data_IF_451331327416
#
_entry.id   IF_451331327416
#
_cell.length_a   1.000
_cell.length_b   1.000
_cell.length_c   1.000
_cell.angle_alpha   90.00
_cell.angle_beta   90.00
_cell.angle_gamma   90.00
#
_symmetry.space_group_name_H-M   'P 1'
#
loop_
_entity.id
_entity.type
_entity.pdbx_description
1 polymer ?
#
# COMPACT_ATOMS: atom_id res chain seq x y z
N UNK A 1 -47.31 -64.22 -31.15
CA UNK A 1 -48.31 -64.18 -29.80
C UNK A 1 -46.90 -62.99 -29.39
N UNK A 2 -47.13 -61.70 -29.12
CA UNK A 2 -46.50 -60.77 -27.75
C UNK A 2 -44.98 -60.95 -27.71
N UNK A 3 -44.72 -59.66 -27.59
CA UNK A 3 -43.60 -59.15 -26.14
C UNK A 3 -42.14 -59.06 -26.78
N UNK A 4 -41.20 -58.45 -26.88
CA UNK A 4 -40.91 -57.24 -26.07
C UNK A 4 -39.97 -56.45 -27.05
N UNK A 5 -40.38 -54.86 -27.30
CA UNK A 5 -39.70 -53.88 -27.91
C UNK A 5 -39.40 -53.19 -26.83
N UNK A 6 -38.65 -53.00 -25.94
CA UNK A 6 -38.43 -52.19 -25.04
C UNK A 6 -36.90 -51.60 -24.25
N UNK A 7 -35.79 -51.55 -25.11
CA UNK A 7 -34.75 -51.64 -24.28
C UNK A 7 -33.96 -50.65 -25.23
N UNK A 8 -34.10 -50.07 -26.21
CA UNK A 8 -33.42 -49.25 -26.91
C UNK A 8 -33.61 -48.30 -26.84
N UNK A 9 -34.31 -47.39 -26.33
CA UNK A 9 -34.64 -46.06 -26.46
C UNK A 9 -33.87 -45.31 -25.39
N UNK A 10 -33.25 -45.88 -23.79
CA UNK A 10 -32.64 -45.64 -22.86
C UNK A 10 -31.35 -45.28 -22.96
N UNK A 11 -30.63 -45.49 -24.02
CA UNK A 11 -29.22 -45.38 -24.53
C UNK A 11 -28.80 -44.01 -24.94
N UNK A 12 -29.94 -43.52 -25.56
CA UNK A 12 -30.04 -42.18 -27.08
C UNK A 12 -30.12 -40.99 -26.15
N UNK A 13 -30.95 -40.99 -24.86
CA UNK A 13 -31.23 -40.10 -24.34
C UNK A 13 -29.78 -39.54 -23.41
N UNK A 14 -29.41 -40.22 -22.85
CA UNK A 14 -28.21 -40.06 -22.16
C UNK A 14 -27.09 -39.31 -22.52
N UNK A 15 -27.00 -39.68 -24.05
CA UNK A 15 -26.19 -38.88 -24.82
C UNK A 15 -25.97 -37.65 -24.93
N UNK A 16 -27.30 -36.92 -24.90
CA UNK A 16 -27.18 -35.48 -25.22
C UNK A 16 -27.21 -34.83 -24.33
N UNK A 17 -27.45 -35.68 -22.80
CA UNK A 17 -27.46 -34.73 -21.66
C UNK A 17 -25.66 -34.67 -21.23
N UNK A 18 -24.70 -35.81 -22.03
CA UNK A 18 -23.42 -35.24 -21.84
C UNK A 18 -22.73 -34.01 -22.57
N UNK A 19 -23.60 -33.44 -23.39
CA UNK A 19 -22.58 -32.87 -24.25
C UNK A 19 -23.07 -31.52 -23.86
N UNK A 20 -24.31 -30.53 -22.97
CA UNK A 20 -24.70 -29.56 -22.50
C UNK A 20 -24.04 -28.96 -21.08
N UNK A 21 -23.54 -29.95 -20.48
CA UNK A 21 -22.62 -29.68 -19.22
C UNK A 21 -21.20 -28.99 -19.60
N UNK A 22 -20.47 -28.99 -20.54
CA UNK A 22 -19.32 -29.33 -20.50
C UNK A 22 -19.12 -26.93 -21.37
N UNK A 23 -20.25 -26.05 -20.66
CA UNK A 23 -20.20 -24.71 -21.18
C UNK A 23 -20.73 -23.85 -19.76
N UNK A 24 -19.62 -24.77 -18.68
CA UNK A 24 -19.59 -23.74 -17.24
C UNK A 24 -18.67 -22.50 -18.09
N UNK A 25 -19.31 -21.17 -18.64
CA UNK A 25 -17.86 -20.22 -18.22
C UNK A 25 -17.50 -19.89 -17.10
N UNK A 26 -15.96 -20.83 -17.35
CA UNK A 26 -15.01 -20.00 -16.46
C UNK A 26 -15.39 -19.02 -16.94
N UNK A 27 -15.77 -18.04 -15.84
CA UNK A 27 -15.63 -16.72 -15.05
C UNK A 27 -14.25 -16.80 -15.12
N UNK A 28 -14.47 -15.47 -16.57
CA UNK A 28 -12.58 -14.65 -16.27
C UNK A 28 -12.60 -13.69 -15.00
N UNK A 29 -12.48 -14.52 -13.72
CA UNK A 29 -11.47 -13.76 -12.62
C UNK A 29 -10.78 -12.76 -13.43
N UNK A 30 -11.12 -11.44 -14.04
CA UNK A 30 -10.03 -10.67 -14.44
C UNK A 30 -10.16 -10.62 -13.18
N UNK A 31 -8.54 -10.18 -12.72
CA UNK A 31 -7.95 -9.68 -11.32
C UNK A 31 -8.37 -8.81 -10.93
N UNK A 32 -9.16 -8.08 -10.40
CA UNK A 32 -10.28 -6.65 -10.04
C UNK A 32 -8.77 -6.16 -9.83
N UNK A 33 -8.44 -5.03 -10.47
CA UNK A 33 -7.26 -3.99 -10.32
C UNK A 33 -8.17 -2.62 -9.61
N UNK A 34 -7.91 -2.64 -8.60
CA UNK A 34 -8.38 -1.36 -7.64
C UNK A 34 -7.59 0.02 -8.55
N UNK A 35 -6.36 0.16 -9.00
CA UNK A 35 -5.38 1.22 -9.86
C UNK A 35 -4.96 0.88 -10.90
N UNK A 36 -4.92 1.14 -12.01
CA UNK A 36 -3.49 0.70 -12.85
C UNK A 36 -3.19 2.32 -13.09
N UNK A 37 -1.55 2.19 -12.74
CA UNK A 37 -0.59 2.99 -13.27
C UNK A 37 -0.56 2.56 -14.93
N UNK A 38 -0.54 3.73 -15.96
CA UNK A 38 -0.37 3.00 -17.23
C UNK A 38 1.10 4.33 -18.22
N UNK A 39 1.68 3.44 -18.84
CA UNK A 39 2.84 4.41 -19.52
C UNK A 39 3.76 5.05 -18.62
N UNK A 40 3.89 4.46 -17.56
CA UNK A 40 5.11 5.95 -16.32
C UNK A 40 6.68 5.44 -16.67
N UNK A 41 7.45 5.77 -16.11
CA UNK A 41 8.74 5.59 -16.38
C UNK A 41 8.98 5.15 -15.11
N UNK A 42 9.23 3.48 -14.44
CA UNK A 42 9.51 3.58 -13.69
C UNK A 42 10.79 2.88 -13.08
N UNK A 43 11.29 3.42 -12.15
CA UNK A 43 12.47 3.28 -11.42
C UNK A 43 11.97 2.80 -9.75
N UNK A 44 13.07 1.30 -10.34
CA UNK A 44 12.85 0.53 -8.93
C UNK A 44 14.28 -0.42 -8.58
N UNK A 45 15.31 0.65 -8.22
CA UNK A 45 16.68 0.04 -7.54
C UNK A 45 16.62 -1.53 -7.47
N UNK A 46 15.53 -1.70 -6.61
CA UNK A 46 15.76 -3.04 -6.05
C UNK A 46 15.51 -4.62 -6.52
N UNK A 47 14.56 -4.08 -7.82
CA UNK A 47 14.20 -4.66 -8.36
C UNK A 47 14.89 -4.65 -10.24
N UNK A 48 15.85 -3.87 -10.29
CA UNK A 48 16.96 -3.16 -11.34
C UNK A 48 16.01 -2.82 -12.61
N UNK A 49 14.52 -2.02 -12.24
CA UNK A 49 13.93 -1.39 -13.06
C UNK A 49 14.22 -0.12 -13.26
N UNK A 50 14.07 0.50 -14.77
CA UNK A 50 14.59 1.70 -15.22
C UNK A 50 14.21 1.96 -16.44
N UNK A 51 12.67 1.56 -16.99
CA UNK A 51 11.78 1.44 -18.09
C UNK A 51 10.27 2.16 -17.96
N UNK A 52 9.63 2.31 -19.24
CA UNK A 52 8.13 2.46 -19.49
C UNK A 52 7.90 0.82 -19.15
N UNK A 53 6.92 1.33 -17.94
CA UNK A 53 5.95 0.29 -17.52
C UNK A 53 4.49 0.46 -16.96
N UNK A 54 3.89 -0.54 -16.96
CA UNK A 54 2.52 -0.43 -16.28
C UNK A 54 2.27 -0.87 -14.95
N UNK A 55 1.83 -0.39 -13.73
CA UNK A 55 1.48 -1.17 -12.15
C UNK A 55 0.31 -0.92 -11.68
N UNK A 56 0.20 -2.24 -11.63
CA UNK A 56 -1.37 -2.82 -11.22
C UNK A 56 -1.31 -2.75 -9.50
N UNK A 57 -2.27 -2.63 -9.21
CA UNK A 57 -2.50 -2.54 -7.67
C UNK A 57 -3.80 -3.01 -7.47
N UNK A 58 -3.82 -4.17 -6.47
CA UNK A 58 -4.97 -4.32 -5.86
C UNK A 58 -4.90 -4.36 -4.36
N UNK A 59 -5.89 -4.30 -3.79
CA UNK A 59 -5.66 -4.66 -2.32
C UNK A 59 -4.97 -4.06 -1.61
N UNK A 60 -4.18 -2.78 -2.00
CA UNK A 60 -3.55 -2.28 -1.48
C UNK A 60 -1.47 -2.72 -1.50
N UNK A 61 -2.07 -3.37 -2.35
CA UNK A 61 -0.42 -4.01 -2.81
C UNK A 61 0.05 -3.98 -4.72
N UNK A 62 0.99 -4.28 -5.15
CA UNK A 62 1.60 -4.21 -5.79
C UNK A 62 1.51 -5.69 -6.68
N UNK A 63 -0.33 -5.95 -7.41
CA UNK A 63 -0.11 -7.11 -8.01
C UNK A 63 0.35 -7.52 -9.46
N UNK A 64 0.59 -6.06 -9.91
CA UNK A 64 1.66 -6.94 -11.05
C UNK A 64 2.59 -4.94 -11.77
N UNK A 65 3.70 -6.09 -12.35
CA UNK A 65 4.65 -4.53 -12.97
C UNK A 65 5.16 -5.63 -14.24
N UNK A 66 4.35 -4.76 -15.45
CA UNK A 66 4.80 -5.16 -16.59
C UNK A 66 4.20 -4.24 -17.94
N UNK A 67 4.68 -4.23 -18.93
CA UNK A 67 4.22 -3.80 -20.39
C UNK A 67 2.85 -3.90 -20.33
N UNK A 68 1.99 -3.11 -21.26
CA UNK A 68 0.60 -3.24 -21.89
C UNK A 68 -0.31 -3.99 -20.66
N UNK A 69 -0.46 -3.43 -19.54
CA UNK A 69 -1.61 -4.58 -18.72
C UNK A 69 -2.97 -3.82 -19.26
N UNK A 70 -3.57 -4.83 -19.24
CA UNK A 70 -5.19 -4.46 -20.00
C UNK A 70 -5.90 -3.42 -18.80
N UNK A 71 -6.66 -3.27 -19.51
CA UNK A 71 -7.31 -1.80 -18.78
C UNK A 71 -8.62 -2.14 -18.42
N UNK A 72 -9.51 -3.07 -18.76
CA UNK A 72 -10.50 -3.55 -19.02
C UNK A 72 -11.12 -3.84 -17.80
N UNK A 73 -9.98 -4.59 -16.79
CA UNK A 73 -10.53 -5.03 -15.50
C UNK A 73 -10.46 -3.55 -14.18
N UNK A 74 -9.91 -2.42 -14.62
CA UNK A 74 -9.20 -1.88 -13.80
C UNK A 74 -10.77 -0.95 -13.17
N UNK A 75 -11.14 -0.90 -11.97
CA UNK A 75 -11.56 0.30 -11.54
C UNK A 75 -11.13 1.65 -11.88
N UNK A 76 -9.93 1.76 -11.97
CA UNK A 76 -9.47 3.34 -11.75
C UNK A 76 -8.01 3.13 -12.61
N UNK A 77 -7.83 3.94 -13.74
CA UNK A 77 -6.82 3.97 -14.70
C UNK A 77 -6.30 5.66 -14.66
N UNK A 78 -4.96 5.36 -14.12
CA UNK A 78 -3.84 6.93 -14.57
C UNK A 78 -3.37 6.86 -15.56
N UNK A 79 -2.86 7.97 -16.56
CA UNK A 79 -1.86 7.42 -17.18
C UNK A 79 -0.75 8.66 -16.63
N UNK A 80 0.00 7.67 -16.78
CA UNK A 80 1.58 8.01 -16.06
C UNK A 80 2.71 8.76 -17.31
N UNK A 81 2.21 8.57 -18.66
CA UNK A 81 3.08 8.87 -19.71
C UNK A 81 3.81 10.36 -19.99
N UNK A 82 5.09 10.10 -19.79
CA UNK A 82 6.01 11.20 -19.29
C UNK A 82 6.37 11.81 -17.84
N UNK A 83 5.93 10.73 -17.17
CA UNK A 83 5.89 11.12 -15.62
C UNK A 83 7.00 10.25 -14.81
N UNK A 84 7.31 10.35 -14.08
CA UNK A 84 8.00 8.71 -12.99
C UNK A 84 7.23 8.39 -12.31
N UNK A 85 7.29 7.04 -11.94
CA UNK A 85 6.62 6.26 -11.13
C UNK A 85 7.59 5.31 -10.17
N UNK A 86 7.69 6.23 -8.89
CA UNK A 86 9.14 5.89 -8.02
C UNK A 86 8.79 5.59 -6.96
N UNK A 87 9.31 4.27 -6.28
CA UNK A 87 8.83 3.59 -4.67
C UNK A 87 8.34 4.72 -3.73
N UNK A 88 7.50 4.98 -2.89
CA UNK A 88 7.65 5.80 -1.69
C UNK A 88 8.25 6.32 -1.24
N UNK A 89 8.83 7.54 -1.02
CA UNK A 89 10.02 8.17 -0.55
C UNK A 89 9.98 7.97 1.11
N UNK A 90 10.95 8.19 1.54
CA UNK A 90 11.44 7.54 2.87
C UNK A 90 12.24 8.75 3.59
N UNK A 91 11.68 9.79 4.29
CA UNK A 91 12.33 10.78 4.84
C UNK A 91 13.04 10.27 5.93
N UNK A 92 14.45 10.34 6.27
CA UNK A 92 14.78 9.49 7.19
C UNK A 92 15.35 10.43 8.25
N UNK A 93 15.04 11.51 8.64
CA UNK A 93 15.30 12.61 9.58
C UNK A 93 14.36 13.30 9.26
N UNK A 94 13.18 13.35 10.35
CA UNK A 94 11.72 14.36 10.95
C UNK A 94 12.05 14.69 11.91
N UNK A 95 11.10 15.50 12.92
CA UNK A 95 10.73 15.67 14.02
C UNK A 95 9.14 16.16 14.19
N UNK A 96 8.21 14.62 14.17
CA UNK A 96 7.04 14.52 14.37
C UNK A 96 6.57 14.28 15.48
N UNK A 97 6.70 14.39 16.47
CA UNK A 97 6.20 14.55 18.13
C UNK A 97 5.44 15.87 18.77
N UNK A 98 4.83 16.73 17.21
CA UNK A 98 3.87 17.49 17.51
C UNK A 98 2.87 17.36 19.03
N UNK A 99 2.96 18.77 19.53
CA UNK A 99 2.27 18.76 20.77
C UNK A 99 1.89 20.44 21.68
N UNK A 100 1.57 20.29 22.45
CA UNK A 100 0.95 21.66 23.13
C UNK A 100 2.18 22.04 23.75
N UNK A 101 3.32 22.08 24.29
CA UNK A 101 4.40 22.24 24.48
C UNK A 101 4.85 23.49 23.98
N UNK A 102 5.03 24.35 24.46
CA UNK A 102 5.86 25.93 24.30
C UNK A 102 7.54 25.53 23.91
N UNK A 103 7.67 25.68 22.82
CA UNK A 103 9.52 26.20 22.48
C UNK A 103 10.58 24.57 22.79
N UNK A 104 9.56 23.50 22.64
CA UNK A 104 10.15 22.04 22.78
C UNK A 104 9.54 21.71 21.01
N UNK A 105 10.73 20.13 21.24
CA UNK A 105 10.40 18.97 19.94
C UNK A 105 9.48 18.34 20.51
N UNK A 106 10.28 17.60 21.69
CA UNK A 106 9.25 16.52 21.87
C UNK A 106 7.43 16.89 22.68
N UNK A 107 6.63 16.39 21.96
CA UNK A 107 5.43 16.98 22.45
C UNK A 107 5.12 18.48 21.98
N UNK A 108 5.90 19.17 21.15
CA UNK A 108 5.61 20.48 21.19
C UNK A 108 5.67 21.00 19.93
N UNK A 109 5.74 22.88 19.95
CA UNK A 109 5.34 23.32 18.64
C UNK A 109 6.47 23.09 17.92
N UNK A 110 7.25 23.27 18.14
CA UNK A 110 8.66 23.14 17.18
C UNK A 110 8.64 21.82 16.48
N UNK A 111 8.20 20.82 16.85
CA UNK A 111 8.06 19.30 15.34
C UNK A 111 6.02 19.47 14.61
N UNK A 112 6.49 19.35 13.44
CA UNK A 112 5.37 19.51 12.64
C UNK A 112 4.60 17.97 12.51
N UNK A 113 3.31 18.14 12.16
CA UNK A 113 2.08 16.90 11.70
C UNK A 113 2.88 16.32 10.46
N UNK A 114 3.23 14.81 10.35
CA UNK A 114 3.45 14.15 9.70
C UNK A 114 2.83 13.75 8.16
N UNK A 115 1.35 14.33 8.39
CA UNK A 115 0.25 14.00 7.22
C UNK A 115 0.69 15.51 6.19
N UNK A 116 0.67 16.74 7.06
CA UNK A 116 1.13 17.55 6.49
C UNK A 116 1.67 18.37 5.89
N UNK A 117 2.99 17.64 5.57
CA UNK A 117 4.15 17.50 4.83
C UNK A 117 4.74 16.15 3.93
N UNK A 118 4.01 15.16 4.21
CA UNK A 118 4.18 13.78 3.64
C UNK A 118 3.50 13.64 1.97
N UNK A 119 2.82 13.09 2.05
CA UNK A 119 2.25 12.49 0.59
C UNK A 119 2.16 14.17 -0.49
N UNK A 120 2.12 15.35 -0.20
CA UNK A 120 2.40 16.57 -1.40
C UNK A 120 3.81 16.51 -1.79
N UNK A 121 4.82 15.86 -0.59
CA UNK A 121 6.01 15.89 -1.47
C UNK A 121 6.60 14.42 -1.78
N UNK A 122 5.16 13.50 -2.02
CA UNK A 122 5.57 12.06 -2.28
C UNK A 122 6.32 10.98 -1.05
N UNK A 123 6.70 11.66 -0.03
CA UNK A 123 6.61 11.30 1.40
C UNK A 123 5.87 10.40 1.86
N UNK A 124 5.95 8.72 2.11
CA UNK A 124 5.37 8.00 2.07
C UNK A 124 5.78 7.74 3.92
N UNK A 125 7.20 7.05 4.06
CA UNK A 125 7.45 6.79 5.37
C UNK A 125 7.97 7.93 5.68
N UNK A 126 8.18 8.36 7.10
CA UNK A 126 8.94 9.26 7.80
C UNK A 126 9.30 8.33 9.44
N UNK A 127 10.75 9.34 9.65
CA UNK A 127 11.55 8.54 10.63
C UNK A 127 12.04 9.53 11.69
N UNK A 128 11.11 9.74 12.69
CA UNK A 128 11.50 10.64 13.77
C UNK A 128 12.71 10.25 14.37
N UNK A 129 13.68 11.90 14.39
CA UNK A 129 14.96 11.40 14.47
C UNK A 129 15.07 11.72 16.47
N UNK A 130 14.69 10.82 17.30
CA UNK A 130 14.79 11.48 18.60
C UNK A 130 14.05 12.14 19.18
N UNK A 131 13.04 12.60 18.64
CA UNK A 131 12.43 13.64 19.46
C UNK A 131 11.88 13.34 20.84
N UNK A 132 11.33 11.50 20.81
CA UNK A 132 10.64 11.81 21.95
C UNK A 132 12.02 10.29 22.65
N UNK A 133 11.91 10.16 23.84
CA UNK A 133 12.75 9.35 24.76
C UNK A 133 11.91 8.28 25.42
N UNK A 134 12.67 7.48 25.93
CA UNK A 134 11.68 6.32 26.61
C UNK A 134 10.33 6.64 27.85
N UNK A 135 10.60 7.91 27.85
CA UNK A 135 9.50 8.56 29.13
C UNK A 135 8.45 9.01 28.54
N UNK A 136 8.65 9.18 27.23
CA UNK A 136 7.43 9.61 26.49
C UNK A 136 7.19 9.03 25.27
N UNK A 137 7.46 8.08 24.92
CA UNK A 137 7.28 7.14 23.32
C UNK A 137 5.95 7.06 23.53
N UNK A 138 5.24 6.55 24.37
CA UNK A 138 4.21 6.00 24.75
C UNK A 138 3.06 7.15 24.36
N UNK A 139 3.20 8.30 24.73
CA UNK A 139 2.51 9.45 24.17
C UNK A 139 3.09 9.33 22.84
N UNK A 140 3.94 9.73 22.28
CA UNK A 140 4.31 9.63 21.33
C UNK A 140 3.52 8.80 20.04
N UNK A 141 3.79 7.69 20.68
CA UNK A 141 3.13 6.47 19.78
C UNK A 141 1.49 6.66 19.74
N UNK A 142 0.51 7.05 20.74
CA UNK A 142 -0.37 7.15 20.55
C UNK A 142 -0.95 8.77 20.14
N UNK A 143 -0.25 9.09 20.27
CA UNK A 143 -0.93 10.85 19.64
C UNK A 143 -0.12 11.14 18.53
N UNK A 144 0.70 10.45 17.61
CA UNK A 144 0.97 10.61 16.45
C UNK A 144 1.05 9.45 15.85
N UNK A 145 2.05 8.49 15.92
CA UNK A 145 2.31 7.21 15.26
C UNK A 145 1.01 6.47 15.16
N UNK A 146 0.23 6.01 15.44
CA UNK A 146 -0.97 5.56 15.56
C UNK A 146 -2.00 6.23 14.80
N UNK A 147 -1.99 7.44 14.67
CA UNK A 147 -2.95 8.85 14.09
C UNK A 147 -2.71 8.87 12.86
N UNK A 148 -2.04 8.54 12.27
CA UNK A 148 -0.82 9.18 11.31
C UNK A 148 -1.13 7.98 9.43
N UNK A 149 -1.76 8.74 8.91
CA UNK A 149 -1.71 7.79 7.50
C UNK A 149 -0.42 7.89 6.90
N UNK A 150 0.33 8.39 7.28
CA UNK A 150 1.63 8.88 6.91
C UNK A 150 2.61 7.52 7.85
N UNK A 151 3.41 6.26 7.33
CA UNK A 151 4.17 5.70 7.84
C UNK A 151 5.04 6.44 8.69
N UNK A 152 4.70 6.30 10.10
CA UNK A 152 5.92 7.11 11.05
C UNK A 152 6.54 5.89 11.65
N UNK A 153 7.86 6.17 11.43
CA UNK A 153 8.96 5.27 12.52
C UNK A 153 9.74 6.07 13.41
N UNK A 154 10.71 5.66 14.57
CA UNK A 154 11.18 6.40 15.66
C UNK A 154 12.37 5.73 15.86
N UNK A 155 13.83 6.84 15.57
CA UNK A 155 14.59 6.44 16.77
C UNK A 155 14.05 6.76 17.88
N UNK A 156 14.41 5.91 18.63
CA UNK A 156 14.43 6.26 20.56
C UNK A 156 15.33 7.19 21.21
N UNK A 157 15.40 8.04 21.39
CA UNK A 157 16.23 9.08 22.30
C UNK A 157 17.21 8.51 23.45
N UNK A 158 18.41 9.07 23.73
CA UNK A 158 19.13 8.37 24.89
C UNK A 158 18.75 8.94 26.28
N UNK A 159 18.38 10.04 25.81
CA UNK A 159 17.56 11.20 26.75
C UNK A 159 16.11 10.51 27.24
N UNK A 160 15.96 10.68 28.37
CA UNK A 160 14.51 9.93 28.73
C UNK A 160 13.49 10.47 28.17
N UNK A 161 13.50 11.93 28.24
CA UNK A 161 12.16 13.12 27.93
C UNK A 161 12.57 13.39 26.32
N UNK A 162 13.61 12.90 25.67
CA UNK A 162 14.12 12.88 24.43
C UNK A 162 13.70 14.81 24.40
N UNK A 163 13.62 15.59 23.23
CA UNK A 163 14.22 16.68 23.03
C UNK A 163 13.45 18.00 23.42
N UNK A 164 13.23 17.86 25.10
CA UNK A 164 12.67 19.24 25.16
C UNK A 164 13.50 20.39 25.89
N UNK A 165 14.32 20.29 25.57
CA UNK A 165 15.71 21.29 25.49
C UNK A 165 16.25 21.61 26.77
N UNK A 166 17.46 22.00 26.90
CA UNK A 166 18.26 22.06 28.51
C UNK A 166 17.74 23.21 29.13
N UNK A 167 18.22 22.36 30.38
CA UNK A 167 19.01 21.60 30.91
C UNK A 167 18.47 19.88 30.97
N UNK A 168 17.47 19.68 30.37
CA UNK A 168 16.92 18.31 30.78
C UNK A 168 17.36 17.52 29.45
N UNK A 169 17.98 17.75 28.60
CA UNK A 169 18.76 17.16 27.50
C UNK A 169 19.83 16.43 28.06
N UNK A 170 20.49 16.64 29.26
CA UNK A 170 21.78 16.15 29.65
C UNK A 170 21.76 15.31 30.46
N UNK A 171 20.15 14.65 30.60
CA UNK A 171 20.00 13.36 31.68
C UNK A 171 19.92 12.03 31.59
N UNK A 172 21.26 11.98 30.89
CA UNK A 172 21.58 10.53 30.61
C UNK A 172 21.13 9.49 32.04
#
# INVERSE_FOLDING_TARGET
MRRIQTVLHFNLICSFIALVGICLPSGLLAQQIDILLKGGHLIDPKNNLNEILDVAISDGKIAAVKKDIDATGAKKTINATGLFIVPGLIDIHTHVFVGPQPRTFANGFSSVSPDDFSFRSGITTMVDAGTSGWRNFEDFKTQIIDRSATRVLAFLNIVGVGMVGSPHEQNV
#
